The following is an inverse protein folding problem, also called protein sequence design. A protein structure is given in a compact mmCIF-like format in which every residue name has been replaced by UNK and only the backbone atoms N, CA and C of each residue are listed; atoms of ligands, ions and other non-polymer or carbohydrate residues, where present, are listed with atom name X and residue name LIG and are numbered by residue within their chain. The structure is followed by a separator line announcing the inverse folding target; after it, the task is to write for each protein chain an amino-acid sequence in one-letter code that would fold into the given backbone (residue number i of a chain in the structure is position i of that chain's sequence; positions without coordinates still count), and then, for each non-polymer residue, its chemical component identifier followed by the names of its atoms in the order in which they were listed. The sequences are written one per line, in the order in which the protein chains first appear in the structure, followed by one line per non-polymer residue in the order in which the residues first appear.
data_IF_946830808560
#
_entry.id   IF_946830808560
#
_cell.length_a   1.000
_cell.length_b   1.000
_cell.length_c   1.000
_cell.angle_alpha   90.00
_cell.angle_beta   90.00
_cell.angle_gamma   90.00
#
_symmetry.space_group_name_H-M   'P 1'
#
loop_
_entity.id
_entity.type
_entity.pdbx_description
1 polymer ?
#
# COMPACT_ATOMS: atom_id res chain seq x y z
N UNK A 1 -6.76 37.36 21.36
CA UNK A 1 -7.01 37.52 19.31
C UNK A 1 -8.24 38.02 19.09
N UNK A 2 -7.97 38.56 17.78
CA UNK A 2 -8.96 38.95 17.14
C UNK A 2 -9.54 37.39 16.10
N UNK A 3 -8.75 36.66 15.81
CA UNK A 3 -8.70 35.65 14.81
C UNK A 3 -8.24 34.29 15.35
N UNK A 4 -8.52 33.08 14.98
CA UNK A 4 -8.03 31.88 15.50
C UNK A 4 -8.08 30.98 14.32
N UNK A 5 -6.99 30.74 13.51
CA UNK A 5 -6.44 30.08 12.40
C UNK A 5 -6.72 28.65 12.28
N UNK A 6 -7.02 27.72 11.77
CA UNK A 6 -7.28 25.83 12.12
C UNK A 6 -6.50 25.56 10.39
N UNK A 7 -6.55 24.48 10.93
CA UNK A 7 -6.12 23.87 9.53
C UNK A 7 -7.35 22.50 9.47
N UNK A 8 -8.15 21.87 9.03
CA UNK A 8 -8.42 20.95 8.98
C UNK A 8 -7.40 19.60 8.67
N UNK A 9 -7.48 18.32 9.66
CA UNK A 9 -6.41 17.44 8.93
C UNK A 9 -6.76 16.92 7.53
N UNK A 10 -5.67 16.58 7.62
CA UNK A 10 -5.72 16.28 5.81
C UNK A 10 -5.27 15.21 5.78
N UNK A 11 -5.62 13.87 4.32
CA UNK A 11 -5.12 12.44 3.99
C UNK A 11 -3.98 12.84 2.68
N UNK A 12 -2.75 12.31 3.33
CA UNK A 12 -1.97 12.15 1.96
C UNK A 12 -1.83 11.15 1.54
N UNK A 13 -2.34 10.26 0.65
CA UNK A 13 -1.79 9.50 -0.68
C UNK A 13 -0.37 9.33 -1.10
N UNK A 14 0.32 8.44 -1.43
CA UNK A 14 1.85 8.53 -1.86
C UNK A 14 1.46 8.80 -3.56
N UNK A 15 2.32 9.81 -3.74
CA UNK A 15 2.39 10.04 -5.09
C UNK A 15 1.61 10.78 -5.74
N UNK A 16 0.85 11.62 -4.42
CA UNK A 16 -1.09 12.56 -4.91
C UNK A 16 -0.75 13.41 -3.96
N UNK A 17 0.00 15.11 -4.34
CA UNK A 17 0.07 16.04 -3.55
C UNK A 17 -1.48 16.44 -2.75
N UNK A 18 -1.16 16.59 -1.75
CA UNK A 18 -2.54 17.03 -0.83
C UNK A 18 -2.39 18.40 -0.94
N UNK A 19 -3.63 19.10 -0.81
CA UNK A 19 -3.40 20.71 -0.31
C UNK A 19 -4.77 21.43 0.67
N UNK A 20 -4.13 22.17 1.71
CA UNK A 20 -5.35 22.75 2.47
C UNK A 20 -5.58 23.85 2.93
N UNK A 21 -6.08 24.53 3.30
CA UNK A 21 -6.18 26.25 3.29
C UNK A 21 -6.86 26.19 4.53
N UNK A 22 -6.50 27.37 5.57
CA UNK A 22 -6.33 27.53 6.99
C UNK A 22 -7.93 28.11 6.90
N UNK A 23 -9.02 27.98 7.81
CA UNK A 23 -10.07 29.03 8.00
C UNK A 23 -9.94 29.75 9.32
N UNK A 24 -10.77 30.55 9.74
CA UNK A 24 -10.73 31.38 10.31
C UNK A 24 -12.20 31.20 11.26
N UNK A 25 -11.59 31.84 12.54
CA UNK A 25 -12.83 31.97 13.59
C UNK A 25 -12.40 33.25 14.16
N UNK A 26 -13.68 34.00 14.74
CA UNK A 26 -13.73 35.18 15.29
C UNK A 26 -13.86 35.20 16.78
N UNK A 27 -14.06 36.15 16.85
CA UNK A 27 -14.20 36.26 18.99
C UNK A 27 -15.65 35.32 19.55
N UNK A 28 -16.28 35.39 18.73
CA UNK A 28 -17.43 34.57 19.21
C UNK A 28 -17.74 33.34 18.34
N UNK A 29 -16.43 32.79 18.16
CA UNK A 29 -15.84 31.19 17.63
C UNK A 29 -16.81 31.21 16.54
N UNK A 30 -17.22 31.77 16.01
CA UNK A 30 -18.10 31.77 14.75
C UNK A 30 -16.93 32.13 13.29
N UNK A 31 -17.22 31.38 12.18
CA UNK A 31 -16.27 30.89 11.14
C UNK A 31 -16.73 32.35 10.46
N UNK A 32 -15.37 33.47 10.03
CA UNK A 32 -14.91 33.93 9.59
C UNK A 32 -14.53 34.21 8.14
N UNK A 33 -14.23 35.58 7.22
CA UNK A 33 -13.55 35.04 5.96
C UNK A 33 -12.07 35.34 6.87
N UNK A 34 -11.33 34.94 6.10
CA UNK A 34 -9.30 35.12 6.39
C UNK A 34 -8.91 36.72 6.60
N UNK A 35 -8.50 37.45 7.45
CA UNK A 35 -8.27 38.59 7.38
C UNK A 35 -7.52 38.86 6.73
N UNK A 36 -7.80 40.22 5.80
CA UNK A 36 -7.37 40.69 5.05
C UNK A 36 -6.23 41.33 4.72
N UNK A 37 -4.93 41.49 3.79
CA UNK A 37 -3.60 41.56 3.68
C UNK A 37 -2.80 40.79 5.03
N UNK A 38 -3.29 39.23 5.53
CA UNK A 38 -2.61 38.49 6.28
C UNK A 38 -1.57 37.63 5.20
N UNK A 39 -0.64 37.21 5.63
CA UNK A 39 0.18 36.53 5.47
C UNK A 39 0.78 35.24 6.23
N UNK A 40 1.39 34.12 5.60
CA UNK A 40 1.45 33.20 5.93
C UNK A 40 2.89 32.26 5.37
N UNK A 41 3.61 31.92 6.21
CA UNK A 41 5.11 31.15 6.38
C UNK A 41 5.08 30.20 7.09
N UNK A 42 5.86 29.10 6.69
CA UNK A 42 6.16 27.92 7.79
C UNK A 42 7.98 28.43 7.82
N UNK A 43 8.06 28.23 9.30
CA UNK A 43 9.21 28.93 9.95
C UNK A 43 10.47 28.03 9.26
N UNK A 44 11.41 28.76 8.69
CA UNK A 44 12.68 28.30 7.61
C UNK A 44 13.74 27.44 8.63
N UNK A 45 13.32 26.98 10.01
CA UNK A 45 14.03 25.98 10.43
C UNK A 45 13.44 25.01 10.33
N UNK A 46 12.08 24.74 9.91
CA UNK A 46 11.29 23.53 9.66
C UNK A 46 11.67 22.73 8.56
N UNK A 47 11.96 21.03 8.85
CA UNK A 47 12.72 20.30 7.93
C UNK A 47 11.49 19.72 7.52
N UNK A 48 11.10 19.49 6.59
CA UNK A 48 9.55 18.26 6.32
C UNK A 48 10.90 17.17 6.08
N UNK A 49 9.47 16.17 7.04
CA UNK A 49 10.38 14.67 7.52
C UNK A 49 10.43 14.11 6.39
N UNK A 50 11.65 12.75 6.26
CA UNK A 50 11.52 12.05 5.37
C UNK A 50 10.52 11.17 4.07
N UNK A 51 10.83 11.35 3.40
CA UNK A 51 9.65 11.00 2.15
C UNK A 51 8.56 12.00 2.10
N UNK A 52 8.27 13.47 2.67
CA UNK A 52 7.70 14.48 2.32
C UNK A 52 8.11 15.53 1.65
N UNK A 53 7.34 16.62 0.86
CA UNK A 53 7.55 17.81 0.37
C UNK A 53 6.67 18.65 1.08
N UNK A 54 6.90 19.78 1.29
CA UNK A 54 6.13 20.85 2.14
C UNK A 54 6.00 22.06 1.47
N UNK A 55 5.21 22.62 1.26
CA UNK A 55 5.17 24.03 0.68
C UNK A 55 3.58 25.26 1.20
N UNK A 56 4.10 26.15 1.35
CA UNK A 56 3.02 26.98 1.63
C UNK A 56 3.03 28.05 0.74
N UNK A 57 1.72 28.83 0.35
CA UNK A 57 1.25 29.81 -0.41
C UNK A 57 1.50 31.18 0.74
N UNK A 58 2.10 31.91 0.80
CA UNK A 58 2.21 32.95 1.27
C UNK A 58 0.98 34.11 1.73
N UNK A 59 0.05 33.92 0.29
CA UNK A 59 -0.90 35.24 0.66
C UNK A 59 -2.37 34.29 1.20
N UNK A 60 -2.28 33.03 0.75
CA UNK A 60 -4.05 32.28 1.21
C UNK A 60 -3.34 31.46 1.92
N UNK A 61 -2.18 30.66 2.30
CA UNK A 61 -2.17 30.34 3.72
C UNK A 61 -2.06 28.47 3.12
N UNK A 62 -2.58 28.32 1.69
CA UNK A 62 -2.80 27.26 1.03
C UNK A 62 -1.54 26.15 1.54
N UNK A 63 -1.47 24.96 2.28
CA UNK A 63 -0.32 24.45 2.38
C UNK A 63 -0.70 22.83 1.41
N UNK A 64 0.49 22.70 0.33
CA UNK A 64 0.78 21.69 -0.28
C UNK A 64 1.76 20.84 0.40
N UNK A 65 1.34 19.43 0.89
CA UNK A 65 2.30 18.46 0.88
C UNK A 65 1.93 17.28 -0.25
N UNK A 66 3.06 16.29 -0.20
CA UNK A 66 3.42 15.17 -1.14
C UNK A 66 4.22 13.96 -0.47
N UNK A 67 3.75 12.80 -0.09
CA UNK A 67 4.33 11.89 0.51
C UNK A 67 4.87 11.36 -0.59
N UNK A 68 6.28 10.26 -1.09
CA UNK A 68 6.47 9.60 -1.78
C UNK A 68 6.39 8.45 -1.72
N UNK A 69 6.18 7.58 -2.76
CA UNK A 69 5.70 6.00 -2.78
C UNK A 69 7.12 5.72 -1.08
N UNK A 70 6.65 4.83 -0.57
CA UNK A 70 7.26 3.87 0.62
C UNK A 70 7.93 4.71 1.54
N UNK A 71 7.50 5.85 2.22
CA UNK A 71 6.81 6.55 3.03
C UNK A 71 6.30 5.82 4.39
N UNK A 72 7.52 5.85 5.38
CA UNK A 72 6.80 5.44 6.64
C UNK A 72 6.37 5.94 7.86
N UNK A 73 6.36 7.46 7.31
CA UNK A 73 5.81 8.62 8.42
C UNK A 73 4.10 8.78 8.35
N UNK A 74 3.89 8.87 9.21
CA UNK A 74 2.31 8.13 9.36
C UNK A 74 1.57 9.96 9.52
N UNK A 75 2.31 10.75 10.66
CA UNK A 75 1.87 11.85 10.32
C UNK A 75 3.01 12.62 10.62
N UNK A 76 2.42 14.17 10.12
CA UNK A 76 3.03 15.18 9.48
C UNK A 76 2.47 16.54 10.35
N UNK A 77 3.35 17.03 11.35
CA UNK A 77 2.56 18.06 11.69
C UNK A 77 3.70 19.42 11.36
N UNK A 78 2.69 20.27 10.52
CA UNK A 78 3.28 21.86 9.89
C UNK A 78 3.18 22.90 10.29
N UNK A 79 3.86 23.79 11.20
CA UNK A 79 3.92 24.96 11.84
C UNK A 79 3.88 26.27 11.01
N UNK A 80 2.68 26.49 11.27
CA UNK A 80 2.50 27.67 10.40
C UNK A 80 2.31 28.75 11.68
N UNK A 81 2.73 30.25 10.81
CA UNK A 81 3.06 31.32 11.21
C UNK A 81 2.16 32.43 10.71
N UNK A 82 0.82 32.87 10.96
CA UNK A 82 0.11 33.67 10.35
C UNK A 82 0.61 35.03 10.75
N UNK A 83 0.83 36.41 9.87
CA UNK A 83 0.93 37.68 10.54
C UNK A 83 -0.02 38.36 9.83
N UNK A 84 -0.41 39.18 10.96
CA UNK A 84 -1.45 40.21 10.56
C UNK A 84 -0.83 41.52 9.73
N UNK A 85 -2.24 42.03 9.42
CA UNK A 85 -2.09 43.83 9.14
C UNK A 85 -1.31 44.56 9.73
N UNK A 86 -1.44 44.35 11.00
CA UNK A 86 -1.14 44.91 12.59
C UNK A 86 0.39 44.69 12.60
N UNK A 87 0.63 43.74 12.29
CA UNK A 87 1.71 42.98 13.09
C UNK A 87 2.08 41.93 13.96
N UNK A 88 0.40 41.52 14.36
CA UNK A 88 0.32 40.65 15.21
C UNK A 88 0.25 39.02 14.35
N UNK A 89 0.82 38.06 15.23
CA UNK A 89 0.85 36.88 14.59
C UNK A 89 0.25 35.73 15.66
N UNK A 90 -0.28 34.61 14.63
CA UNK A 90 -0.62 33.42 15.21
C UNK A 90 -0.17 32.39 14.93
N UNK A 91 0.37 31.49 15.88
CA UNK A 91 0.61 30.29 15.61
C UNK A 91 -0.06 29.52 15.28
N UNK A 92 -0.22 28.30 14.55
CA UNK A 92 -1.27 27.27 14.11
C UNK A 92 -0.34 25.90 13.44
N UNK A 93 -1.03 25.18 13.60
CA UNK A 93 -0.06 23.65 13.31
C UNK A 93 -1.54 23.33 12.07
N UNK A 94 -0.93 22.79 11.23
CA UNK A 94 -1.49 21.94 9.59
C UNK A 94 -0.98 20.58 10.40
N UNK A 95 -2.14 19.47 9.96
CA UNK A 95 -1.93 18.16 10.48
C UNK A 95 -2.21 17.57 9.32
N UNK A 96 -1.08 16.49 8.66
CA UNK A 96 -1.12 15.62 7.47
C UNK A 96 -1.13 14.04 8.28
N UNK A 97 -1.86 13.38 7.56
CA UNK A 97 -1.69 11.98 7.44
C UNK A 97 -1.83 11.16 6.51
N UNK A 98 -0.67 10.13 6.93
CA UNK A 98 -0.62 9.33 5.16
C UNK A 98 -2.08 7.86 5.39
N UNK A 99 -2.32 7.82 3.87
CA UNK A 99 -3.01 7.08 3.70
C UNK A 99 -2.82 6.35 2.59
N UNK A 100 -2.22 5.01 2.97
CA UNK A 100 -1.41 4.52 2.15
C UNK A 100 -1.91 3.74 0.76
N UNK A 101 -3.33 3.11 1.30
CA UNK A 101 -3.79 2.65 -0.13
C UNK A 101 -5.05 3.73 -1.00
N UNK A 102 -5.38 4.53 0.33
CA UNK A 102 -5.80 5.99 -0.33
C UNK A 102 -7.85 5.59 -0.27
N UNK A 103 -7.82 4.43 0.59
CA UNK A 103 -9.01 4.60 1.06
C UNK A 103 -9.91 5.49 2.00
N UNK A 104 -9.57 6.77 2.74
CA UNK A 104 -10.00 7.59 3.73
C UNK A 104 -9.71 7.28 5.10
N UNK A 105 -8.92 6.32 4.97
CA UNK A 105 -8.61 5.63 6.74
C UNK A 105 -7.10 5.92 6.67
N UNK A 106 -6.33 6.50 7.92
CA UNK A 106 -5.14 7.22 8.21
C UNK A 106 -4.33 5.83 8.46
N UNK A 107 -3.77 5.60 8.38
CA UNK A 107 -2.56 4.66 8.46
C UNK A 107 -2.33 4.59 10.34
N UNK A 108 -2.65 5.74 10.94
CA UNK A 108 -2.17 5.78 12.02
C UNK A 108 -3.71 5.00 13.11
N UNK A 109 -4.42 4.95 12.15
CA UNK A 109 -6.14 3.91 12.88
C UNK A 109 -6.17 2.95 11.64
N UNK A 110 -5.76 2.77 10.45
CA UNK A 110 -6.09 1.22 9.76
C UNK A 110 -5.39 0.37 10.31
N UNK A 111 -5.77 -0.69 10.15
CA UNK A 111 -5.85 -1.96 10.46
C UNK A 111 -5.09 -3.20 8.94
N UNK A 112 -4.73 -2.44 8.33
CA UNK A 112 -4.40 -3.22 6.67
C UNK A 112 -3.80 -1.72 5.67
N UNK A 113 -2.89 -1.25 5.92
CA UNK A 113 -2.48 0.21 5.57
C UNK A 113 -2.62 0.12 4.08
N UNK A 114 -2.27 -1.18 3.24
CA UNK A 114 -2.20 -1.53 2.08
C UNK A 114 -3.36 -2.45 1.24
N UNK A 115 -4.23 -2.91 1.89
CA UNK A 115 -5.31 -3.20 1.52
C UNK A 115 -5.22 -3.93 0.91
N UNK A 116 -4.25 -5.11 0.92
CA UNK A 116 -4.12 -6.42 0.58
C UNK A 116 -4.79 -7.63 1.24
N UNK A 117 -5.18 -7.22 1.97
CA UNK A 117 -6.20 -8.19 2.52
C UNK A 117 -5.38 -8.96 4.13
N UNK A 118 -4.21 -8.87 4.28
CA UNK A 118 -3.51 -9.58 4.96
C UNK A 118 -3.21 -8.21 6.04
N UNK A 119 -3.39 -8.23 7.85
CA UNK A 119 -3.48 -7.28 8.63
C UNK A 119 -2.09 -6.85 8.94
N UNK A 120 -2.00 -5.45 8.86
CA UNK A 120 -0.49 -4.62 9.77
C UNK A 120 -0.02 -5.32 10.68
N UNK A 121 -0.85 -6.48 11.95
CA UNK A 121 -0.37 -7.06 12.95
C UNK A 121 0.31 -8.71 12.45
N UNK A 122 -0.57 -8.89 11.55
CA UNK A 122 -0.01 -10.43 10.92
C UNK A 122 1.23 -10.17 10.41
N UNK A 123 1.40 -9.14 9.04
CA UNK A 123 2.65 -8.35 8.46
C UNK A 123 3.79 -8.18 9.01
N UNK A 124 3.47 -7.63 10.02
CA UNK A 124 4.78 -7.34 11.28
C UNK A 124 4.81 -8.82 12.00
N UNK A 125 4.33 -9.70 12.32
CA UNK A 125 4.59 -10.65 12.83
C UNK A 125 5.18 -11.61 11.64
N UNK A 126 5.10 -11.51 10.38
CA UNK A 126 5.77 -12.43 9.91
C UNK A 126 7.17 -11.62 9.20
N UNK A 127 7.66 -10.29 9.68
CA UNK A 127 8.22 -9.39 9.15
C UNK A 127 8.14 -8.75 7.85
N UNK A 128 6.75 -8.69 7.35
CA UNK A 128 6.87 -8.55 5.92
C UNK A 128 6.24 -6.53 6.03
N UNK A 129 6.31 -6.10 5.08
CA UNK A 129 6.06 -4.38 4.80
C UNK A 129 4.70 -4.76 4.81
N UNK A 130 4.08 -3.42 5.43
CA UNK A 130 2.49 -3.32 5.97
C UNK A 130 1.88 -2.22 5.01
N UNK A 131 3.13 -1.62 4.33
CA UNK A 131 2.75 -0.64 2.80
C UNK A 131 3.33 -0.89 1.68
N UNK A 132 3.34 -2.33 1.79
CA UNK A 132 3.30 -2.93 0.09
C UNK A 132 2.59 -4.11 -0.04
N UNK A 133 1.76 -3.73 -0.87
CA UNK A 133 0.64 -5.20 -1.60
C UNK A 133 1.13 -6.07 -2.11
N UNK A 134 2.37 -6.19 -2.56
CA UNK A 134 3.50 -7.26 -2.97
C UNK A 134 4.53 -7.60 -2.02
N UNK A 135 4.45 -7.43 -0.89
CA UNK A 135 5.26 -7.98 0.62
C UNK A 135 4.33 -8.71 1.31
N UNK A 136 4.31 -9.93 0.85
CA UNK A 136 3.57 -10.79 1.88
C UNK A 136 3.92 -12.32 2.10
N UNK A 137 4.36 -12.56 3.33
CA UNK A 137 4.43 -14.18 3.56
C UNK A 137 3.56 -15.22 3.38
N UNK A 138 3.05 -15.08 1.99
CA UNK A 138 2.70 -16.46 1.21
C UNK A 138 2.85 -17.52 1.36
N UNK A 139 2.62 -18.67 1.35
CA UNK A 139 2.77 -20.07 1.82
C UNK A 139 2.15 -21.10 0.88
N UNK A 140 3.36 -21.30 -0.01
CA UNK A 140 2.58 -22.90 -1.06
C UNK A 140 3.43 -23.89 0.08
N UNK A 141 2.16 -24.95 0.07
CA UNK A 141 2.34 -26.34 0.62
C UNK A 141 3.01 -26.88 -0.36
N UNK A 142 4.21 -27.09 -0.01
CA UNK A 142 5.19 -28.44 -0.70
C UNK A 142 4.90 -29.30 -1.43
N UNK A 143 5.02 -29.51 -2.69
CA UNK A 143 4.09 -30.34 -3.76
C UNK A 143 4.94 -31.11 -4.22
N UNK A 144 4.48 -32.60 -3.82
CA UNK A 144 5.77 -33.77 -4.01
C UNK A 144 5.84 -33.93 -5.84
N UNK A 145 7.01 -34.46 -6.05
CA UNK A 145 7.25 -34.81 -7.70
C UNK A 145 5.82 -35.54 -8.28
N UNK A 146 5.55 -35.25 -9.33
CA UNK A 146 4.04 -36.00 -9.70
C UNK A 146 4.76 -36.64 -10.99
N UNK A 147 4.01 -37.96 -11.60
CA UNK A 147 4.32 -38.49 -12.47
C UNK A 147 2.61 -39.21 -13.05
N UNK A 148 2.91 -38.99 -14.77
CA UNK A 148 1.61 -39.28 -15.37
C UNK A 148 2.48 -40.43 -16.59
N UNK A 149 1.15 -40.58 -17.28
CA UNK A 149 1.13 -41.62 -18.37
C UNK A 149 0.60 -41.13 -19.81
N UNK A 150 1.33 -41.07 -21.14
CA UNK A 150 0.39 -40.45 -22.14
C UNK A 150 -0.85 -40.82 -22.53
N UNK A 151 -1.61 -40.48 -22.57
CA UNK A 151 -3.03 -40.67 -22.94
C UNK A 151 -3.66 -40.89 -21.74
N UNK A 152 -3.27 -40.91 -20.41
CA UNK A 152 -4.61 -41.30 -19.52
C UNK A 152 -4.71 -39.80 -18.53
N UNK A 153 -5.70 -39.97 -17.78
CA UNK A 153 -5.69 -38.65 -16.74
C UNK A 153 -4.62 -38.77 -15.60
N UNK A 154 -4.35 -37.68 -15.06
CA UNK A 154 -3.54 -38.05 -13.86
C UNK A 154 -4.51 -37.68 -12.59
N UNK A 155 -3.87 -38.45 -11.55
CA UNK A 155 -4.78 -38.03 -10.19
C UNK A 155 -4.42 -36.24 -9.97
N UNK A 156 -5.78 -35.73 -9.88
CA UNK A 156 -5.72 -34.45 -9.82
C UNK A 156 -4.44 -34.18 -8.75
N UNK A 157 -4.05 -33.14 -8.73
CA UNK A 157 -3.30 -32.26 -7.78
C UNK A 157 -3.76 -31.45 -7.29
N UNK A 158 -3.48 -31.14 -5.77
CA UNK A 158 -4.44 -29.69 -5.33
C UNK A 158 -3.04 -28.94 -5.09
N UNK A 159 -3.00 -27.22 -5.28
CA UNK A 159 -1.85 -26.43 -4.85
C UNK A 159 -2.69 -26.07 -3.94
N UNK A 160 -2.08 -25.69 -2.61
CA UNK A 160 -2.52 -25.00 -1.95
C UNK A 160 -1.88 -23.90 -1.10
N UNK A 161 -2.41 -22.78 -0.61
CA UNK A 161 -1.74 -21.80 -0.55
C UNK A 161 -2.74 -20.87 0.58
N UNK A 162 -1.37 -20.47 1.37
CA UNK A 162 -2.28 -19.63 2.45
C UNK A 162 -1.73 -18.26 2.44
N UNK A 163 -2.51 -17.21 3.02
CA UNK A 163 -2.42 -15.40 2.62
C UNK A 163 -2.14 -15.17 1.47
N UNK A 164 -3.50 -15.81 0.30
CA UNK A 164 -3.42 -14.88 -0.29
C UNK A 164 -3.93 -13.50 -0.66
N UNK A 165 -3.02 -12.83 -1.08
CA UNK A 165 -3.89 -11.24 -1.25
C UNK A 165 -5.18 -11.09 -2.27
N UNK A 166 -5.94 -10.40 -1.55
CA UNK A 166 -6.99 -9.59 -1.94
C UNK A 166 -6.84 -9.08 -3.50
N UNK A 167 -7.75 -9.78 -4.04
CA UNK A 167 -7.50 -9.71 -5.61
C UNK A 167 -6.43 -10.12 -6.38
N UNK A 168 -5.52 -11.30 -5.42
CA UNK A 168 -4.27 -11.76 -5.78
C UNK A 168 -4.76 -13.55 -6.52
N UNK A 169 -3.68 -13.93 -7.64
CA UNK A 169 -3.91 -15.48 -7.94
C UNK A 169 -2.42 -16.24 -7.41
N UNK A 170 -2.82 -17.40 -8.02
CA UNK A 170 -1.74 -18.58 -8.50
C UNK A 170 -1.46 -18.85 -9.93
N UNK A 171 -0.01 -18.76 -10.25
CA UNK A 171 -0.07 -18.60 -11.39
C UNK A 171 0.72 -20.21 -11.67
N UNK A 172 0.88 -21.03 -12.62
CA UNK A 172 1.47 -22.39 -12.51
C UNK A 172 2.18 -22.83 -13.96
N UNK A 173 2.83 -22.37 -13.94
CA UNK A 173 3.50 -22.81 -15.45
C UNK A 173 4.58 -24.14 -15.85
N UNK A 174 4.89 -23.85 -16.81
CA UNK A 174 6.12 -25.67 -16.69
C UNK A 174 5.20 -27.10 -16.77
N UNK A 175 4.00 -26.84 -17.11
CA UNK A 175 2.83 -28.24 -16.70
C UNK A 175 3.04 -29.04 -18.32
N UNK A 176 2.93 -30.15 -18.66
CA UNK A 176 3.08 -31.14 -19.41
C UNK A 176 2.12 -30.52 -20.41
N UNK A 177 2.06 -30.82 -21.70
CA UNK A 177 1.36 -30.97 -23.05
C UNK A 177 -0.04 -31.45 -22.26
N UNK A 178 -1.35 -31.15 -22.76
CA UNK A 178 -2.74 -31.96 -21.94
C UNK A 178 -2.71 -31.66 -20.65
N UNK A 179 -2.03 -30.59 -19.55
CA UNK A 179 -2.26 -30.54 -18.07
C UNK A 179 -2.35 -29.37 -17.94
N UNK A 180 -3.70 -29.07 -17.21
CA UNK A 180 -3.76 -27.51 -17.16
C UNK A 180 -3.84 -27.25 -15.40
N UNK A 181 -3.58 -25.93 -14.83
CA UNK A 181 -4.32 -25.53 -13.93
C UNK A 181 -5.46 -24.84 -13.51
N UNK A 182 -6.40 -24.86 -12.76
CA UNK A 182 -7.61 -24.64 -12.67
C UNK A 182 -7.44 -23.70 -11.29
N UNK A 183 -7.82 -22.62 -11.92
CA UNK A 183 -7.77 -21.59 -10.70
C UNK A 183 -9.44 -21.68 -9.56
N UNK A 184 -10.41 -22.22 -10.43
CA UNK A 184 -11.81 -21.99 -9.16
C UNK A 184 -11.46 -23.28 -8.38
N UNK A 185 -11.18 -24.86 -8.67
CA UNK A 185 -10.97 -25.74 -8.11
C UNK A 185 -9.36 -25.93 -7.37
N UNK A 186 -8.12 -24.93 -7.58
CA UNK A 186 -7.26 -24.60 -7.34
C UNK A 186 -6.65 -26.39 -7.36
N UNK A 187 -6.82 -27.21 -8.42
CA UNK A 187 -6.30 -28.17 -8.94
C UNK A 187 -5.44 -28.54 -10.37
N UNK A 188 -4.34 -28.84 -10.28
CA UNK A 188 -3.79 -29.32 -11.91
C UNK A 188 -4.39 -30.47 -12.11
N UNK A 189 -5.14 -30.93 -13.20
CA UNK A 189 -6.06 -32.31 -13.79
C UNK A 189 -5.34 -31.80 -15.32
N UNK A 190 -5.83 -33.52 -15.67
CA UNK A 190 -5.44 -33.24 -17.19
C UNK A 190 -5.20 -34.82 -17.74
N UNK A 191 -4.83 -34.61 -18.98
CA UNK A 191 -4.49 -35.93 -19.76
C UNK A 191 -3.11 -35.82 -20.77
N UNK A 192 -1.91 -35.93 -19.89
CA UNK A 192 -0.42 -35.59 -20.90
C UNK A 192 -0.47 -35.86 -22.34
N UNK A 193 -0.05 -35.70 -23.32
CA UNK A 193 -0.08 -36.18 -24.77
C UNK A 193 1.48 -36.53 -25.14
N UNK A 194 2.89 -36.00 -24.07
CA UNK A 194 3.82 -36.35 -24.72
C UNK A 194 4.30 -36.72 -23.62
N UNK A 195 5.46 -37.40 -23.72
CA UNK A 195 6.72 -37.78 -23.03
C UNK A 195 7.65 -36.83 -22.70
N UNK A 196 8.31 -37.03 -21.24
CA UNK A 196 9.07 -35.75 -21.02
C UNK A 196 9.26 -35.46 -19.50
N UNK A 197 10.40 -35.09 -19.35
CA UNK A 197 10.29 -34.21 -17.80
C UNK A 197 10.16 -32.55 -17.48
N UNK A 198 8.88 -32.12 -17.07
CA UNK A 198 8.78 -30.79 -17.10
C UNK A 198 9.09 -29.85 -15.35
N UNK A 199 9.94 -29.01 -15.24
CA UNK A 199 9.98 -28.03 -14.08
C UNK A 199 8.44 -27.47 -13.59
N UNK A 200 7.71 -28.31 -13.01
CA UNK A 200 6.84 -26.92 -12.58
C UNK A 200 7.34 -26.16 -12.06
N UNK A 201 6.50 -24.70 -12.10
CA UNK A 201 6.62 -23.58 -11.08
C UNK A 201 5.21 -22.93 -10.69
N UNK A 202 4.84 -22.92 -9.47
CA UNK A 202 3.72 -22.39 -8.58
C UNK A 202 4.33 -21.26 -7.96
N UNK A 203 3.41 -20.07 -8.52
CA UNK A 203 3.73 -18.46 -8.11
C UNK A 203 2.46 -17.63 -7.58
N UNK A 204 3.16 -17.42 -6.49
CA UNK A 204 1.69 -16.22 -5.41
C UNK A 204 2.03 -14.90 -6.61
N UNK A 205 0.81 -14.24 -7.00
CA UNK A 205 0.89 -12.87 -7.37
C UNK A 205 -0.02 -11.51 -7.13
N UNK A 206 0.18 -11.05 -6.97
CA UNK A 206 -0.27 -9.73 -5.91
C UNK A 206 -1.42 -9.18 -6.86
N UNK A 207 -2.64 -8.22 -6.85
CA UNK A 207 -3.70 -7.49 -7.48
C UNK A 207 -2.68 -7.33 -8.86
N UNK A 208 -1.92 -6.50 -9.02
CA UNK A 208 -0.95 -6.19 -10.00
C UNK A 208 -0.26 -7.06 -11.13
N UNK A 209 -0.23 -8.56 -10.91
CA UNK A 209 0.48 -9.12 -11.35
C UNK A 209 1.76 -9.63 -11.36
N UNK A 210 1.97 -8.78 -10.35
CA UNK A 210 3.49 -9.41 -9.72
C UNK A 210 3.54 -10.45 -8.61
N UNK A 211 4.28 -11.07 -8.56
CA UNK A 211 5.27 -12.09 -7.75
C UNK A 211 5.08 -11.01 -5.91
N UNK A 212 4.32 -11.53 -5.47
CA UNK A 212 4.40 -11.24 -4.02
C UNK A 212 5.60 -12.02 -3.60
N UNK A 213 6.53 -10.76 -2.41
CA UNK A 213 7.88 -11.66 -1.78
C UNK A 213 7.36 -11.85 -0.04
N UNK A 214 8.06 -12.75 0.20
CA UNK A 214 8.11 -13.16 1.64
C UNK A 214 8.96 -12.10 2.27
N UNK A 215 9.17 -12.51 3.38
CA UNK A 215 10.15 -11.27 4.12
C UNK A 215 11.27 -11.68 4.31
N UNK A 216 11.89 -12.87 3.09
CA UNK A 216 13.31 -12.81 2.45
C UNK A 216 13.69 -11.81 1.38
N UNK A 217 12.34 -11.20 1.20
CA UNK A 217 12.16 -9.97 -0.36
C UNK A 217 12.44 -11.16 -1.45
N UNK A 218 12.24 -12.34 -1.22
CA UNK A 218 11.94 -13.22 -2.64
C UNK A 218 10.78 -13.18 -2.87
N UNK A 219 10.59 -13.86 -4.28
CA UNK A 219 9.17 -14.23 -4.97
C UNK A 219 8.74 -15.62 -3.75
N UNK A 220 7.34 -15.37 -4.09
CA UNK A 220 6.87 -16.89 -3.01
C UNK A 220 6.39 -17.99 -4.16
N UNK A 221 7.33 -18.55 -4.16
CA UNK A 221 7.16 -19.92 -5.63
C UNK A 221 7.80 -21.25 -4.94
N UNK A 222 6.72 -22.20 -5.51
CA UNK A 222 7.03 -23.67 -5.31
C UNK A 222 7.70 -24.42 -6.58
N UNK A 223 8.27 -25.38 -6.52
CA UNK A 223 8.86 -26.18 -7.35
C UNK A 223 8.55 -27.54 -8.11
N UNK A 224 8.51 -28.38 -8.55
CA UNK A 224 8.46 -29.86 -8.70
C UNK A 224 8.65 -30.22 -10.04
N UNK A 225 8.96 -31.75 -10.04
CA UNK A 225 9.07 -32.17 -10.94
C UNK A 225 7.79 -32.78 -11.67
N UNK A 226 7.51 -32.82 -13.00
CA UNK A 226 6.40 -33.88 -13.33
C UNK A 226 6.86 -34.45 -14.61
N UNK A 227 6.95 -36.29 -14.60
CA UNK A 227 7.50 -37.01 -15.26
C UNK A 227 6.46 -37.59 -15.91
N UNK A 228 6.55 -37.71 -17.31
CA UNK A 228 5.50 -38.42 -18.49
C UNK A 228 6.23 -39.61 -18.62
N UNK A 229 5.63 -40.57 -18.79
CA UNK A 229 5.87 -41.86 -19.30
C UNK A 229 5.25 -42.25 -20.42
#
# INVERSE_FOLDING_TARGET
DKYTPEYADTLVTPGTPATVTPTFKGKDNAETKAPEGATYSIPSDFKAPEGYTVTIDPNTGAITTEAKPGTTIEEVDVPVTVTYKDKSTDSVTAKFKLDTDGDGIPDVTDDDDDNDGVKDTDETTDGTNTKDPNSIASKITPIDDQTGVVGKEITPVTVTVEKIPTDGSVKVEGLPDGVSYDPATKQITGTPTTEGVSKVTVTVLGKDGNPVKGADGKPVTETFTFTVT
#
